data_IF_323165036338
#
_entry.id   IF_323165036338
#
_cell.length_a   1.000
_cell.length_b   1.000
_cell.length_c   1.000
_cell.angle_alpha   90.00
_cell.angle_beta   90.00
_cell.angle_gamma   90.00
#
_symmetry.space_group_name_H-M   'P 1'
#
loop_
_entity.id
_entity.type
_entity.pdbx_description
1 polymer ?
#
# COMPACT_ATOMS: atom_id res chain seq x y z
N UNK A 1 -20.09 9.34 -28.92
CA UNK A 1 -19.35 7.92 -28.46
C UNK A 1 -19.23 8.40 -27.05
N UNK A 2 -20.48 7.49 -26.55
CA UNK A 2 -20.11 7.55 -24.66
C UNK A 2 -19.12 6.24 -24.15
N UNK A 3 -18.37 6.84 -23.34
CA UNK A 3 -17.26 6.04 -22.57
C UNK A 3 -18.31 5.45 -21.82
N UNK A 4 -18.54 3.72 -22.27
CA UNK A 4 -18.98 3.47 -20.68
C UNK A 4 -18.26 2.86 -19.70
N UNK A 5 -18.52 4.12 -18.32
CA UNK A 5 -17.64 3.76 -17.40
C UNK A 5 -18.14 2.61 -16.52
N UNK A 6 -17.07 1.09 -16.76
CA UNK A 6 -17.81 0.17 -15.63
C UNK A 6 -16.92 0.79 -14.52
N UNK A 7 -18.17 0.77 -13.45
CA UNK A 7 -18.22 0.45 -12.13
C UNK A 7 -17.01 -0.62 -11.54
N UNK A 8 -15.87 -0.54 -11.12
CA UNK A 8 -15.91 -1.23 -10.91
C UNK A 8 -15.48 -1.66 -8.84
N UNK A 9 -16.09 -2.15 -8.51
CA UNK A 9 -16.15 -2.09 -7.14
C UNK A 9 -15.18 -3.03 -6.74
N UNK A 10 -13.71 -2.57 -6.34
CA UNK A 10 -13.54 -2.92 -5.18
C UNK A 10 -13.17 -2.21 -3.62
N UNK A 11 -14.43 -3.10 -3.42
CA UNK A 11 -14.59 -3.46 -1.85
C UNK A 11 -13.56 -4.57 -1.89
N UNK A 12 -12.84 -4.33 -0.47
CA UNK A 12 -11.65 -4.79 0.11
C UNK A 12 -11.96 -6.42 -0.67
N UNK A 13 -11.35 -6.79 -1.63
CA UNK A 13 -11.15 -7.81 -2.93
C UNK A 13 -12.26 -9.38 -1.57
N UNK A 14 -12.71 -9.56 -2.03
CA UNK A 14 -13.70 -10.62 -1.21
C UNK A 14 -12.88 -11.45 -0.90
N UNK A 15 -12.09 -11.51 0.03
CA UNK A 15 -10.90 -12.22 0.50
C UNK A 15 -11.89 -13.78 0.77
N UNK A 16 -13.24 -14.05 0.86
CA UNK A 16 -14.02 -15.03 0.92
C UNK A 16 -14.25 -15.73 -0.84
N UNK A 17 -13.44 -15.42 -1.69
CA UNK A 17 -13.55 -16.03 -2.92
C UNK A 17 -12.75 -17.56 -2.52
N UNK A 18 -13.72 -18.96 -2.40
CA UNK A 18 -13.34 -20.32 -1.79
C UNK A 18 -12.15 -20.82 -2.77
N UNK A 19 -11.42 -21.52 -2.36
CA UNK A 19 -9.79 -22.16 -3.02
C UNK A 19 -8.86 -21.62 -3.23
N UNK A 20 -7.85 -21.80 -2.75
CA UNK A 20 -5.87 -21.58 -3.33
C UNK A 20 -5.55 -20.61 -2.30
N UNK A 21 -5.54 -19.35 -2.05
CA UNK A 21 -4.67 -18.43 -1.15
C UNK A 21 -5.54 -17.90 -0.25
N UNK A 22 -4.87 -18.35 1.28
CA UNK A 22 -5.45 -18.33 2.44
C UNK A 22 -4.49 -16.51 2.76
N UNK A 23 -5.06 -15.45 2.11
CA UNK A 23 -4.96 -14.16 2.11
C UNK A 23 -5.52 -13.53 2.94
N UNK A 24 -5.02 -12.68 4.11
CA UNK A 24 -5.20 -11.28 4.96
C UNK A 24 -5.16 -10.35 4.06
N UNK A 25 -6.14 -9.74 3.80
CA UNK A 25 -5.64 -8.18 3.64
C UNK A 25 -5.26 -7.47 4.82
N UNK A 26 -3.80 -6.87 4.54
CA UNK A 26 -3.76 -5.82 5.58
C UNK A 26 -5.19 -4.55 6.08
N UNK A 27 -5.42 -4.03 6.31
CA UNK A 27 -6.65 -3.24 6.71
C UNK A 27 -6.56 -2.05 5.84
N UNK A 28 -5.27 -1.74 4.62
CA UNK A 28 -4.58 -0.59 3.81
C UNK A 28 -6.07 -0.69 2.56
N UNK A 29 -6.73 0.25 2.81
CA UNK A 29 -7.00 0.39 1.13
C UNK A 29 -6.05 0.06 -0.01
N UNK A 30 -6.76 -0.11 -1.39
CA UNK A 30 -5.73 -0.65 -2.72
C UNK A 30 -5.72 0.89 -3.04
N UNK A 31 -4.18 0.34 -4.07
CA UNK A 31 -3.67 1.92 -4.71
C UNK A 31 -3.70 1.31 -5.74
N UNK A 32 -4.23 2.61 -6.74
CA UNK A 32 -4.18 2.76 -7.99
C UNK A 32 -3.02 3.41 -8.25
N UNK A 33 -2.24 2.29 -9.35
CA UNK A 33 -0.80 3.27 -9.47
C UNK A 33 -0.04 2.53 -11.23
N UNK A 34 0.32 3.21 -11.65
CA UNK A 34 0.81 2.73 -12.93
C UNK A 34 -0.53 1.88 -14.12
N UNK A 35 -2.20 1.42 -13.60
CA UNK A 35 -3.00 1.52 -14.40
C UNK A 35 -3.34 0.10 -13.58
N UNK A 36 -2.96 -0.14 -12.66
CA UNK A 36 -3.08 -1.22 -12.26
C UNK A 36 -4.28 -0.74 -11.10
N UNK A 37 -4.38 -2.44 -9.76
CA UNK A 37 -4.32 -2.15 -7.99
C UNK A 37 -3.67 -2.91 -7.43
N UNK A 38 -2.61 -1.96 -6.45
CA UNK A 38 -1.48 -2.53 -5.72
C UNK A 38 -2.65 -2.94 -4.54
N UNK A 39 -2.36 -4.11 -4.16
CA UNK A 39 -2.90 -4.24 -2.70
C UNK A 39 -2.04 -4.87 -1.80
N UNK A 40 -1.69 -4.39 -0.44
CA UNK A 40 -0.97 -4.90 0.83
C UNK A 40 -1.80 -5.62 1.52
N UNK A 41 -0.59 -6.83 2.11
CA UNK A 41 -1.13 -8.06 3.18
C UNK A 41 -0.60 -7.66 4.05
N UNK A 42 -1.23 -8.37 5.52
CA UNK A 42 -0.64 -8.41 6.38
C UNK A 42 0.61 -8.89 6.72
N UNK A 43 1.32 -10.17 5.80
CA UNK A 43 2.75 -10.22 6.01
C UNK A 43 3.44 -9.22 4.78
N UNK A 44 3.37 -7.83 4.20
CA UNK A 44 3.98 -6.99 3.94
C UNK A 44 4.21 -7.18 2.01
N UNK A 45 3.46 -8.20 1.73
CA UNK A 45 3.38 -8.88 0.43
C UNK A 45 3.00 -7.93 -0.38
N UNK A 46 3.24 -7.50 -1.73
CA UNK A 46 2.05 -6.18 -2.46
C UNK A 46 1.71 -7.26 -3.75
N UNK A 47 0.39 -7.39 -3.94
CA UNK A 47 0.24 -7.82 -5.46
C UNK A 47 -0.85 -6.69 -5.98
N UNK A 48 -0.69 -7.06 -7.31
CA UNK A 48 -1.17 -5.97 -8.62
C UNK A 48 -2.27 -6.88 -9.49
N UNK A 49 -3.30 -5.94 -9.15
CA UNK A 49 -4.41 -6.71 -10.13
C UNK A 49 -4.46 -5.83 -11.31
N UNK A 50 -4.59 -6.14 -12.06
CA UNK A 50 -4.63 -5.81 -13.62
C UNK A 50 -6.22 -5.91 -14.27
N UNK A 51 -6.46 -4.55 -14.55
CA UNK A 51 -8.23 -4.46 -14.21
C UNK A 51 -8.79 -4.93 -15.35
N UNK A 52 -7.97 -4.89 -16.48
CA UNK A 52 -8.12 -5.45 -18.03
C UNK A 52 -7.99 -6.47 -18.27
N UNK A 53 -7.08 -7.71 -17.91
CA UNK A 53 -6.74 -9.25 -17.82
C UNK A 53 -7.64 -9.77 -16.63
N UNK A 54 -8.21 -8.98 -15.54
CA UNK A 54 -8.68 -9.72 -14.15
C UNK A 54 -7.31 -10.72 -13.65
N UNK A 55 -6.26 -10.08 -14.13
CA UNK A 55 -5.37 -11.17 -13.06
C UNK A 55 -4.89 -10.44 -12.32
N UNK A 56 -4.25 -11.60 -11.09
CA UNK A 56 -3.65 -10.82 -9.80
C UNK A 56 -1.92 -11.89 -10.25
N UNK A 57 -1.06 -10.91 -9.80
CA UNK A 57 0.59 -11.30 -9.18
C UNK A 57 1.18 -10.92 -7.91
N UNK A 58 1.66 -11.81 -7.72
CA UNK A 58 2.55 -11.00 -6.79
C UNK A 58 3.61 -10.75 -7.17
N UNK A 59 4.16 -9.26 -6.57
CA UNK A 59 4.69 -8.36 -6.94
C UNK A 59 6.30 -8.24 -5.75
N UNK A 60 5.98 -8.63 -4.63
CA UNK A 60 7.12 -8.89 -3.37
C UNK A 60 6.67 -9.75 -2.54
N UNK A 61 7.96 -10.32 -1.93
CA UNK A 61 7.88 -11.09 -1.05
C UNK A 61 7.76 -10.29 0.36
N UNK A 62 7.64 -11.34 1.10
CA UNK A 62 7.23 -11.02 2.56
C UNK A 62 8.54 -9.97 3.34
N UNK A 63 8.31 -8.84 4.10
CA UNK A 63 9.14 -8.25 4.74
C UNK A 63 9.19 -8.43 6.53
N UNK A 64 10.43 -8.35 6.78
CA UNK A 64 10.58 -8.79 8.23
C UNK A 64 9.58 -7.69 9.42
N UNK A 65 9.41 -6.28 9.08
CA UNK A 65 8.75 -5.12 9.43
C UNK A 65 6.90 -5.47 9.77
N UNK A 66 6.79 -6.91 8.87
CA UNK A 66 5.07 -7.25 9.28
C UNK A 66 5.51 -8.67 9.73
N UNK A 67 5.98 -9.45 9.23
CA UNK A 67 6.20 -11.00 10.07
C UNK A 67 6.84 -10.85 11.33
N UNK A 68 7.76 -10.13 11.62
CA UNK A 68 8.25 -10.39 13.02
C UNK A 68 7.75 -9.74 13.91
N UNK A 69 6.27 -8.46 13.57
CA UNK A 69 5.49 -7.61 14.23
C UNK A 69 3.78 -8.37 14.17
N UNK A 70 3.32 -8.91 14.01
CA UNK A 70 1.83 -9.41 13.51
C UNK A 70 0.69 -8.56 14.13
N UNK A 71 1.03 -7.45 15.20
CA UNK A 71 0.00 -6.44 15.26
C UNK A 71 0.05 -5.23 14.83
N UNK A 72 1.58 -4.76 14.23
CA UNK A 72 1.50 -4.15 13.38
C UNK A 72 0.41 -4.04 12.07
N UNK A 73 0.20 -2.52 11.71
CA UNK A 73 -0.58 -2.24 10.59
C UNK A 73 0.22 -1.76 9.71
N UNK A 74 -0.20 -2.21 8.16
CA UNK A 74 0.29 -1.22 7.41
C UNK A 74 -0.78 -0.56 6.50
N UNK A 75 -0.09 0.60 6.12
CA UNK A 75 -0.40 1.22 5.13
C UNK A 75 0.05 1.64 3.93
N UNK A 76 -0.90 1.58 2.45
CA UNK A 76 -0.49 1.67 1.24
C UNK A 76 -0.42 3.09 0.74
N UNK A 77 0.62 3.39 0.06
CA UNK A 77 -0.29 5.22 -0.31
C UNK A 77 1.01 5.12 -1.95
N UNK A 78 0.50 6.07 -2.62
CA UNK A 78 1.51 6.39 -3.57
C UNK A 78 1.96 8.10 -3.42
N UNK A 79 3.41 8.42 -3.18
CA UNK A 79 3.64 9.24 -2.98
C UNK A 79 3.48 10.21 -4.54
N UNK A 80 3.87 11.96 -3.98
CA UNK A 80 3.92 12.42 -4.69
C UNK A 80 4.56 12.24 -5.97
N UNK A 81 5.89 11.77 -5.63
CA UNK A 81 6.48 11.31 -6.50
C UNK A 81 6.33 10.18 -7.64
N UNK A 82 5.00 9.87 -7.29
CA UNK A 82 5.01 8.45 -7.90
C UNK A 82 5.52 7.24 -7.72
N UNK A 83 5.98 7.08 -6.43
CA UNK A 83 6.85 6.09 -5.38
C UNK A 83 5.94 5.39 -4.88
N UNK A 84 5.73 4.07 -4.36
CA UNK A 84 4.73 2.98 -3.53
C UNK A 84 5.53 3.44 -2.38
N UNK A 85 4.88 3.30 -1.28
CA UNK A 85 4.91 3.58 -0.34
C UNK A 85 4.39 3.02 0.83
N UNK A 86 4.95 1.47 1.57
CA UNK A 86 4.11 1.44 2.59
C UNK A 86 4.30 2.37 3.84
N UNK A 87 3.53 2.86 4.89
CA UNK A 87 4.23 2.83 6.12
C UNK A 87 3.32 2.12 7.36
N UNK A 88 4.26 1.38 8.15
CA UNK A 88 3.97 -0.04 9.18
C UNK A 88 4.02 0.82 10.36
N UNK A 89 3.07 0.69 11.07
CA UNK A 89 2.71 1.33 12.38
C UNK A 89 2.51 0.02 13.21
N UNK A 90 2.77 0.42 14.46
CA UNK A 90 3.14 -0.39 15.26
C UNK A 90 2.17 -0.21 16.44
N UNK A 91 1.71 -0.96 17.28
CA UNK A 91 0.60 -1.43 18.36
C UNK A 91 0.64 -0.05 19.20
N UNK A 92 -0.50 0.89 19.20
CA UNK A 92 -0.95 2.12 19.81
C UNK A 92 0.44 3.25 19.18
N UNK A 93 0.84 3.00 17.81
CA UNK A 93 1.75 3.92 17.15
C UNK A 93 3.22 3.89 17.77
N UNK A 94 3.76 2.75 19.03
CA UNK A 94 4.86 3.14 19.49
C UNK A 94 6.07 2.65 18.54
N UNK A 95 5.72 2.55 17.03
CA UNK A 95 6.95 2.95 16.24
C UNK A 95 6.24 3.12 15.04
N UNK A 96 7.31 3.84 13.93
CA UNK A 96 6.83 3.81 12.83
C UNK A 96 7.63 3.56 11.90
N UNK A 97 7.73 2.72 10.66
CA UNK A 97 8.56 1.77 10.13
C UNK A 97 8.37 2.39 8.34
N UNK A 98 9.15 3.37 8.12
CA UNK A 98 8.79 3.88 6.65
C UNK A 98 9.79 2.33 5.50
N UNK A 99 8.64 2.37 4.34
CA UNK A 99 8.97 0.78 3.26
C UNK A 99 8.66 1.71 1.95
N UNK A 100 9.96 1.98 0.98
CA UNK A 100 9.54 2.58 -0.23
C UNK A 100 9.63 1.48 -1.18
N UNK A 101 8.85 1.03 -2.25
CA UNK A 101 9.05 -0.30 -3.24
C UNK A 101 10.31 0.65 -3.72
N UNK A 102 11.38 -0.68 -4.03
CA UNK A 102 12.38 -0.93 -5.05
C UNK A 102 11.35 -1.85 -6.28
N UNK A 103 11.15 -0.87 -7.35
CA UNK A 103 10.36 -1.12 -8.83
C UNK A 103 11.54 -2.07 -9.56
N UNK A 104 12.90 -1.78 -8.90
CA UNK A 104 14.00 -2.73 -9.64
C UNK A 104 13.95 -3.72 -9.55
N UNK A 105 13.94 -4.23 -8.36
CA UNK A 105 14.46 -5.56 -7.25
C UNK A 105 12.68 -5.93 -6.97
N UNK A 106 11.55 -5.30 -7.15
CA UNK A 106 10.39 -5.63 -6.59
C UNK A 106 10.46 -6.31 -4.75
N UNK A 107 11.74 -5.40 -4.32
CA UNK A 107 11.25 -5.78 -2.84
C UNK A 107 10.90 -3.78 -1.96
N UNK A 108 10.63 -4.41 -0.85
CA UNK A 108 10.66 -2.90 -0.05
C UNK A 108 12.20 -2.77 0.56
N UNK A 109 12.19 -1.41 0.64
CA UNK A 109 13.45 -1.04 1.13
C UNK A 109 13.17 0.59 2.37
N UNK A 110 13.72 -0.19 3.51
CA UNK A 110 13.45 0.65 4.78
C UNK A 110 14.12 1.91 4.51
N UNK A 111 13.22 2.97 4.56
CA UNK A 111 13.58 4.83 4.43
C UNK A 111 14.07 5.42 6.10
N UNK A 112 14.82 6.25 5.85
CA UNK A 112 15.47 6.40 7.18
C UNK A 112 13.83 7.56 7.90
N UNK A 113 13.62 8.36 7.16
CA UNK A 113 12.46 9.46 7.13
C UNK A 113 11.73 9.26 5.64
N UNK A 114 10.27 10.31 6.28
CA UNK A 114 9.55 10.57 5.05
C UNK A 114 9.74 11.59 4.00
N UNK A 115 11.16 11.83 4.17
CA UNK A 115 11.67 12.96 3.05
C UNK A 115 11.03 14.30 3.07
N UNK A 116 10.94 14.96 4.43
CA UNK A 116 10.06 16.32 3.68
C UNK A 116 8.78 16.04 3.67
N UNK A 117 7.86 15.19 4.04
CA UNK A 117 6.85 15.07 3.77
C UNK A 117 5.94 14.63 5.27
N UNK A 118 4.54 15.20 5.00
CA UNK A 118 3.55 14.62 6.25
C UNK A 118 2.48 13.53 5.30
N UNK A 119 2.39 12.80 6.42
CA UNK A 119 1.85 11.75 6.35
C UNK A 119 0.29 11.59 6.72
N UNK A 120 -1.14 11.37 6.45
CA UNK A 120 -2.26 10.90 6.67
C UNK A 120 -2.22 9.71 6.76
N UNK A 121 -2.66 8.88 7.64
CA UNK A 121 -2.87 7.12 7.59
C UNK A 121 -4.53 7.10 8.12
N UNK A 122 -5.11 6.49 7.29
CA UNK A 122 -6.19 5.61 7.89
C UNK A 122 -6.35 4.45 7.11
N UNK A 123 -7.18 3.45 8.02
CA UNK A 123 -7.46 2.30 7.02
C UNK A 123 -8.20 2.38 5.73
N UNK A 124 -8.96 3.76 5.93
CA UNK A 124 -10.43 4.39 4.47
C UNK A 124 -9.47 4.93 3.64
N UNK A 125 -8.19 5.95 4.02
CA UNK A 125 -7.59 6.66 2.83
C UNK A 125 -6.36 6.72 3.71
N UNK A 126 -5.07 6.92 2.57
CA UNK A 126 -3.58 7.49 3.31
C UNK A 126 -3.55 8.45 1.94
N UNK A 127 -2.97 9.53 2.23
CA UNK A 127 -1.99 10.49 1.75
C UNK A 127 -1.26 10.96 2.10
N UNK A 128 -0.03 11.75 1.28
CA UNK A 128 1.55 12.52 1.62
C UNK A 128 0.53 14.15 0.92
N UNK A 129 1.57 14.55 1.62
CA UNK A 129 1.42 15.91 1.29
C UNK A 129 3.07 16.35 1.41
N UNK A 130 3.96 17.17 0.69
CA UNK A 130 4.95 18.05 1.04
C UNK A 130 4.98 19.25 2.15
N UNK A 131 6.00 19.43 3.12
CA UNK A 131 6.20 20.03 4.40
C UNK A 131 5.72 21.50 4.01
N UNK A 132 6.58 22.24 2.38
CA UNK A 132 6.62 23.12 1.74
C UNK A 132 5.03 23.23 1.63
N UNK A 133 4.16 22.71 1.16
CA UNK A 133 3.18 23.01 0.42
C UNK A 133 1.61 23.18 1.96
N UNK A 134 2.12 22.76 2.76
CA UNK A 134 1.76 23.26 4.49
C UNK A 134 2.25 24.21 5.05
N UNK A 135 3.06 24.71 4.86
CA UNK A 135 3.77 26.01 5.30
C UNK A 135 4.39 25.33 6.52
N UNK A 136 4.81 24.26 6.52
CA UNK A 136 5.46 23.36 7.93
C UNK A 136 7.01 23.77 7.50
N UNK A 137 7.63 24.85 7.59
CA UNK A 137 8.68 25.15 7.67
C UNK A 137 9.34 24.57 8.73
N UNK A 138 10.61 23.62 8.58
CA UNK A 138 11.14 23.02 9.74
C UNK A 138 12.14 24.15 10.34
#
# INVERSE_FOLDING_TARGET
MRRRCRWFSISNPPCKAKAIFKWSCSGSSPVFHNGAFYCLDQQGRLRVLEPRSNKWRLLTTEHSAFTNKPTNQGYLMESHKGELISIVVGPRGKSVTVLKLDKNRTVWRRMTDVEGRVVFLSPASCMTMSCEELGVEQ
#
